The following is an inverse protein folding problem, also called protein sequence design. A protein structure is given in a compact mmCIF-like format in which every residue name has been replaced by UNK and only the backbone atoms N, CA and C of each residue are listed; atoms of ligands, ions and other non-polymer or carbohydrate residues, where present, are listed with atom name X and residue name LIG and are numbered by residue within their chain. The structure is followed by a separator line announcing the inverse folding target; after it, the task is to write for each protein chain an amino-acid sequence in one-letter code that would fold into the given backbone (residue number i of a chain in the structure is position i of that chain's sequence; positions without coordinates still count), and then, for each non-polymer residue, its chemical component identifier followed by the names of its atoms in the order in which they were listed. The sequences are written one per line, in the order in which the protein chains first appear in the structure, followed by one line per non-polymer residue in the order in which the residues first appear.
data_IF_816629275172
#
_entry.id   IF_816629275172
#
_cell.length_a   1.000
_cell.length_b   1.000
_cell.length_c   1.000
_cell.angle_alpha   90.00
_cell.angle_beta   90.00
_cell.angle_gamma   90.00
#
_symmetry.space_group_name_H-M   'P 1'
#
loop_
_entity.id
_entity.type
_entity.pdbx_description
1 polymer ?
#
# COMPACT_ATOMS: atom_id res chain seq x y z
N UNK A 1 -30.84 -5.88 -27.04
CA UNK A 1 -30.17 -5.34 -25.84
C UNK A 1 -30.68 -6.21 -24.81
N UNK A 2 -29.53 -7.60 -24.83
CA UNK A 2 -30.31 -8.36 -23.51
C UNK A 2 -29.52 -8.88 -23.97
N UNK A 3 -28.89 -9.48 -22.32
CA UNK A 3 -27.87 -10.83 -21.95
C UNK A 3 -26.41 -10.67 -21.42
N UNK A 4 -26.10 -9.38 -20.80
CA UNK A 4 -24.99 -9.18 -20.10
C UNK A 4 -25.56 -8.66 -18.63
N UNK A 5 -26.27 -9.62 -17.74
CA UNK A 5 -27.03 -8.86 -16.68
C UNK A 5 -26.47 -9.84 -15.30
N UNK A 6 -25.76 -10.91 -15.56
CA UNK A 6 -25.12 -11.94 -14.53
C UNK A 6 -23.63 -12.37 -14.59
N UNK A 7 -23.08 -11.40 -15.45
CA UNK A 7 -21.44 -11.99 -15.19
C UNK A 7 -20.65 -10.96 -14.12
N UNK A 8 -20.43 -12.14 -12.95
CA UNK A 8 -19.17 -11.22 -12.17
C UNK A 8 -18.78 -9.84 -12.52
N UNK A 9 -19.05 -8.88 -12.51
CA UNK A 9 -18.20 -7.62 -13.25
C UNK A 9 -17.15 -8.10 -12.10
N UNK A 10 -15.79 -7.85 -13.04
CA UNK A 10 -14.50 -7.89 -12.42
C UNK A 10 -14.18 -6.63 -11.50
N UNK A 11 -13.81 -6.85 -10.36
CA UNK A 11 -14.08 -6.18 -9.19
C UNK A 11 -12.30 -5.09 -9.87
N UNK A 12 -12.39 -3.59 -9.75
CA UNK A 12 -11.41 -2.81 -9.93
C UNK A 12 -10.98 -1.66 -8.47
N UNK A 13 -9.79 -1.57 -8.39
CA UNK A 13 -9.14 -0.37 -8.01
C UNK A 13 -8.35 0.43 -8.78
N UNK A 14 -8.13 1.59 -7.83
CA UNK A 14 -7.40 2.58 -8.19
C UNK A 14 -5.75 2.29 -7.22
N UNK A 15 -5.02 2.70 -7.74
CA UNK A 15 -3.57 2.42 -7.26
C UNK A 15 -3.09 4.10 -7.80
N UNK A 16 -2.32 4.38 -6.51
CA UNK A 16 -2.44 5.96 -6.71
C UNK A 16 -0.84 6.33 -5.79
N UNK A 17 0.03 5.97 -6.68
CA UNK A 17 1.50 6.39 -6.51
C UNK A 17 2.74 6.15 -7.27
N UNK A 18 4.24 6.72 -6.76
CA UNK A 18 4.97 6.41 -7.47
C UNK A 18 5.38 5.39 -8.97
N UNK A 19 5.79 5.83 -9.91
CA UNK A 19 6.52 5.06 -11.02
C UNK A 19 8.10 4.44 -10.59
N UNK A 20 7.92 3.23 -10.34
CA UNK A 20 9.49 2.16 -10.25
C UNK A 20 9.60 1.62 -11.50
N UNK A 21 10.69 2.21 -12.38
CA UNK A 21 11.11 1.74 -13.52
C UNK A 21 11.59 -0.18 -13.35
N UNK A 22 12.16 0.00 -13.05
CA UNK A 22 12.40 -1.83 -12.53
C UNK A 22 11.14 -2.46 -12.13
N UNK A 23 9.98 -2.10 -12.14
CA UNK A 23 8.44 -3.02 -11.49
C UNK A 23 8.70 -3.71 -10.55
N UNK A 24 9.92 -3.64 -9.60
CA UNK A 24 10.15 -3.97 -8.10
C UNK A 24 8.66 -3.51 -7.37
N UNK A 25 8.18 -2.40 -7.63
CA UNK A 25 7.25 -1.57 -6.53
C UNK A 25 6.74 -0.19 -7.51
N UNK A 26 6.19 0.38 -6.35
CA UNK A 26 5.19 1.38 -7.15
C UNK A 26 4.29 0.98 -7.63
N UNK A 27 3.00 1.89 -8.75
CA UNK A 27 1.91 1.26 -9.37
C UNK A 27 2.03 0.16 -10.42
N UNK A 28 3.68 -0.06 -10.75
CA UNK A 28 3.67 -1.44 -11.76
C UNK A 28 3.61 -2.81 -10.73
N UNK A 29 4.02 -2.73 -9.55
CA UNK A 29 3.84 -3.61 -8.55
C UNK A 29 2.56 -3.94 -7.78
N UNK A 30 1.92 -2.78 -7.92
CA UNK A 30 0.72 -2.27 -7.29
C UNK A 30 -0.43 -3.16 -8.39
N UNK A 31 -0.26 -3.30 -9.59
CA UNK A 31 -1.12 -3.52 -10.67
C UNK A 31 -0.90 -4.57 -10.63
N UNK A 32 -0.06 -5.37 -10.60
CA UNK A 32 0.39 -7.10 -10.81
C UNK A 32 0.12 -7.30 -9.79
N UNK A 33 -0.10 -7.06 -8.46
CA UNK A 33 -0.74 -7.57 -7.09
C UNK A 33 -2.38 -7.15 -7.17
N UNK A 34 -2.78 -6.68 -8.03
CA UNK A 34 -4.13 -6.81 -7.93
C UNK A 34 -4.55 -7.90 -8.79
N UNK A 35 -3.86 -7.96 -10.08
CA UNK A 35 -4.06 -9.30 -10.97
C UNK A 35 -4.12 -10.54 -10.26
N UNK A 36 -2.80 -10.62 -9.59
CA UNK A 36 -2.60 -11.80 -9.01
C UNK A 36 -3.91 -12.17 -7.87
N UNK A 37 -4.41 -11.18 -7.40
CA UNK A 37 -5.88 -10.81 -6.58
C UNK A 37 -6.87 -11.00 -7.16
N UNK A 38 -6.99 -11.65 -8.43
CA UNK A 38 -8.52 -11.42 -9.26
C UNK A 38 -9.38 -10.06 -9.58
N UNK A 39 -8.02 -8.75 -9.37
CA UNK A 39 -8.75 -7.52 -9.93
C UNK A 39 -8.04 -6.90 -10.50
N UNK A 40 -9.29 -5.94 -11.40
CA UNK A 40 -7.98 -5.30 -12.10
C UNK A 40 -7.76 -3.31 -11.58
N UNK A 41 -6.47 -3.37 -11.95
CA UNK A 41 -6.08 -1.80 -11.26
C UNK A 41 -6.06 -0.66 -12.11
N UNK A 42 -6.38 0.38 -11.82
CA UNK A 42 -6.15 1.59 -12.63
C UNK A 42 -5.21 2.29 -11.92
N UNK A 43 -4.43 2.74 -12.72
CA UNK A 43 -2.83 3.62 -12.23
C UNK A 43 -2.83 5.08 -12.45
N UNK A 44 -3.08 5.69 -11.37
CA UNK A 44 -2.36 7.15 -11.48
C UNK A 44 -0.97 7.43 -10.80
N UNK A 45 -0.14 7.74 -11.73
CA UNK A 45 1.49 8.32 -10.82
C UNK A 45 1.37 9.12 -10.46
N UNK A 46 1.44 9.36 -9.26
CA UNK A 46 2.30 10.43 -8.35
C UNK A 46 3.42 11.39 -8.72
N UNK A 47 4.66 10.58 -9.04
CA UNK A 47 5.57 10.82 -9.52
C UNK A 47 6.41 9.46 -10.33
N UNK A 48 7.30 10.08 -11.06
CA UNK A 48 8.04 9.10 -11.98
C UNK A 48 9.83 8.95 -11.14
N UNK A 49 9.81 8.10 -10.61
CA UNK A 49 11.46 7.73 -9.76
C UNK A 49 12.34 7.29 -10.77
N UNK A 50 13.89 7.76 -10.76
CA UNK A 50 15.01 6.95 -11.24
C UNK A 50 15.46 6.22 -9.61
N UNK A 51 15.67 4.88 -9.80
CA UNK A 51 16.25 4.16 -9.21
C UNK A 51 16.33 2.84 -9.79
N UNK A 52 16.99 2.34 -9.11
CA UNK A 52 17.54 0.65 -9.05
C UNK A 52 16.79 -0.27 -8.03
N UNK A 53 16.85 -1.91 -8.34
CA UNK A 53 16.35 -2.93 -7.22
C UNK A 53 17.16 -2.29 -5.76
N UNK A 54 18.26 -1.72 -6.12
CA UNK A 54 19.19 -1.76 -4.82
C UNK A 54 19.46 0.04 -4.31
N UNK A 55 18.95 0.77 -5.18
CA UNK A 55 18.96 2.43 -5.05
C UNK A 55 18.16 3.45 -5.44
N UNK A 56 17.54 4.58 -4.64
CA UNK A 56 16.88 5.19 -5.20
C UNK A 56 17.88 6.73 -5.54
N UNK A 57 17.75 7.22 -6.29
CA UNK A 57 18.61 8.54 -7.01
C UNK A 57 18.08 9.91 -6.63
N UNK A 58 16.47 9.98 -7.17
CA UNK A 58 15.67 11.39 -7.09
C UNK A 58 14.26 11.01 -7.86
N UNK A 59 13.62 11.82 -7.85
CA UNK A 59 12.00 11.64 -8.30
C UNK A 59 11.40 12.98 -9.09
N UNK A 60 10.58 13.00 -9.58
CA UNK A 60 10.10 13.97 -10.50
C UNK A 60 8.81 13.89 -10.40
N UNK A 61 7.71 14.89 -10.00
CA UNK A 61 6.62 15.27 -9.59
C UNK A 61 6.00 14.98 -10.86
N UNK A 62 4.53 14.72 -10.82
CA UNK A 62 3.66 14.95 -12.19
C UNK A 62 2.83 16.19 -11.73
N UNK A 63 2.64 16.98 -12.24
CA UNK A 63 1.90 18.30 -12.13
C UNK A 63 0.18 18.18 -11.27
N UNK A 64 -0.14 18.59 -10.78
CA UNK A 64 -1.46 19.03 -10.06
C UNK A 64 -2.40 18.43 -10.95
N UNK A 65 -2.70 19.75 -12.23
CA UNK A 65 -3.55 19.23 -13.42
C UNK A 65 -3.41 18.01 -13.89
N UNK A 66 -3.03 17.32 -13.98
CA UNK A 66 -2.31 16.14 -14.66
C UNK A 66 -2.90 15.17 -13.60
N UNK A 67 -2.76 15.04 -12.47
CA UNK A 67 -3.25 14.48 -11.16
C UNK A 67 -4.43 14.29 -11.74
N UNK A 68 -5.55 15.54 -11.37
CA UNK A 68 -6.36 15.81 -11.28
C UNK A 68 -7.58 15.02 -12.31
N UNK A 69 -7.35 15.25 -13.51
CA UNK A 69 -7.40 14.72 -14.54
C UNK A 69 -7.51 13.09 -14.95
N UNK A 70 -6.18 12.66 -14.29
CA UNK A 70 -6.02 10.64 -14.54
C UNK A 70 -7.08 10.70 -13.58
N UNK A 71 -7.14 11.05 -11.87
CA UNK A 71 -8.39 10.37 -11.09
C UNK A 71 -9.66 10.72 -11.83
N UNK A 72 -9.88 11.54 -12.53
CA UNK A 72 -11.47 11.66 -12.93
C UNK A 72 -11.45 11.07 -14.09
N UNK A 73 -10.73 10.45 -15.00
CA UNK A 73 -10.95 9.73 -16.41
C UNK A 73 -10.40 7.84 -15.59
N UNK A 74 -10.21 7.77 -14.43
CA UNK A 74 -10.23 6.73 -13.88
C UNK A 74 -11.32 6.37 -13.01
N UNK A 75 -11.72 6.92 -12.11
CA UNK A 75 -13.16 7.37 -11.96
C UNK A 75 -14.35 7.27 -12.58
N UNK A 76 -14.76 7.93 -13.95
CA UNK A 76 -15.28 8.06 -15.35
C UNK A 76 -15.21 6.76 -15.88
N UNK A 77 -14.29 6.14 -15.85
CA UNK A 77 -13.89 4.94 -16.86
C UNK A 77 -14.47 3.55 -15.76
N UNK A 78 -14.20 3.75 -14.88
CA UNK A 78 -14.35 2.33 -14.16
C UNK A 78 -15.37 2.58 -12.71
N UNK A 79 -16.53 1.36 -12.28
CA UNK A 79 -16.70 1.66 -10.86
C UNK A 79 -15.22 0.90 -9.74
N UNK A 80 -14.95 1.90 -9.55
CA UNK A 80 -13.93 1.52 -8.22
C UNK A 80 -14.34 1.17 -6.98
N UNK A 81 -13.87 -0.18 -6.66
CA UNK A 81 -14.31 -1.13 -5.16
C UNK A 81 -13.42 -0.41 -3.91
N UNK A 82 -11.98 0.47 -4.28
CA UNK A 82 -11.19 0.77 -3.40
C UNK A 82 -10.11 2.01 -4.13
N UNK A 83 -9.39 2.20 -2.97
CA UNK A 83 -7.99 2.89 -3.40
C UNK A 83 -7.25 2.65 -2.66
N UNK A 84 -6.00 2.38 -3.23
CA UNK A 84 -5.06 2.36 -2.96
C UNK A 84 -3.57 3.35 -2.67
N UNK A 85 -3.30 3.88 -1.95
CA UNK A 85 -2.41 4.92 -2.11
C UNK A 85 -0.93 4.66 -1.37
N UNK A 86 0.04 4.92 -2.10
CA UNK A 86 1.57 4.42 -1.66
C UNK A 86 2.09 5.74 -1.83
N UNK A 87 2.96 5.61 -2.85
CA UNK A 87 4.15 6.83 -2.42
C UNK A 87 3.54 8.35 -3.20
N UNK A 88 3.59 9.05 -2.24
CA UNK A 88 2.96 10.65 -2.67
C UNK A 88 3.71 11.69 -3.27
N UNK A 89 4.66 11.79 -2.84
CA UNK A 89 5.92 12.23 -2.68
C UNK A 89 5.93 14.00 -2.57
N UNK A 90 4.74 14.80 -3.09
CA UNK A 90 4.77 15.94 -3.02
C UNK A 90 3.49 16.61 -2.88
N UNK A 91 3.58 17.62 -2.30
CA UNK A 91 2.29 18.07 -1.63
C UNK A 91 1.24 18.74 -2.65
N UNK A 92 1.57 18.97 -3.90
CA UNK A 92 0.20 18.87 -5.07
C UNK A 92 -0.12 17.69 -5.17
N UNK A 93 0.71 16.35 -5.19
CA UNK A 93 0.03 14.81 -5.26
C UNK A 93 -0.91 14.91 -3.66
N UNK A 94 -0.69 14.92 -2.51
CA UNK A 94 -0.88 14.65 -1.55
C UNK A 94 -2.73 15.69 -1.41
N UNK A 95 -2.60 16.91 -2.07
CA UNK A 95 -3.90 17.13 -2.12
C UNK A 95 -4.49 16.91 -3.21
N UNK A 96 -3.91 16.46 -4.23
CA UNK A 96 -5.28 15.67 -5.35
C UNK A 96 -5.79 14.56 -4.88
N UNK A 97 -4.93 13.74 -4.57
CA UNK A 97 -5.70 12.27 -3.99
C UNK A 97 -6.49 12.87 -2.86
N UNK A 98 -6.10 13.59 -1.93
CA UNK A 98 -6.96 14.52 -0.54
C UNK A 98 -8.07 14.51 -0.76
N UNK A 99 -8.15 15.33 -2.04
CA UNK A 99 -9.65 15.85 -2.87
C UNK A 99 -10.31 14.72 -3.43
N UNK A 100 -9.92 13.83 -4.34
CA UNK A 100 -10.46 13.05 -5.07
C UNK A 100 -11.24 12.21 -3.76
N UNK A 101 -10.38 11.90 -2.99
CA UNK A 101 -11.02 10.83 -1.52
C UNK A 101 -11.96 11.76 -0.96
N UNK A 102 -12.25 13.14 -0.99
CA UNK A 102 -13.19 13.68 -0.47
C UNK A 102 -14.58 13.77 -1.44
N UNK A 103 -14.56 13.76 -2.51
CA UNK A 103 -14.93 13.83 -3.52
C UNK A 103 -16.30 12.22 -3.70
N UNK A 104 -15.48 11.31 -2.92
CA UNK A 104 -15.52 9.86 -3.48
C UNK A 104 -15.13 8.86 -1.80
N UNK A 105 -16.75 9.75 -1.14
CA UNK A 105 -16.49 9.55 0.75
C UNK A 105 -16.16 7.97 0.67
N UNK A 106 -17.39 7.04 -0.17
CA UNK A 106 -17.43 5.87 0.10
C UNK A 106 -16.44 4.78 -0.15
N UNK A 107 -15.65 5.44 -1.15
CA UNK A 107 -14.38 4.23 -1.55
C UNK A 107 -13.35 4.04 -0.69
N UNK A 108 -13.23 2.91 0.21
CA UNK A 108 -12.15 2.83 1.29
C UNK A 108 -10.68 3.21 0.36
N UNK A 109 -9.86 3.73 1.22
CA UNK A 109 -8.50 3.90 1.14
C UNK A 109 -8.08 3.16 2.13
N UNK A 110 -6.88 2.15 1.55
CA UNK A 110 -5.92 1.64 1.69
C UNK A 110 -4.56 2.40 1.62
N UNK A 111 -4.12 2.90 2.80
CA UNK A 111 -2.59 3.57 2.67
C UNK A 111 -1.59 3.05 3.55
N UNK A 112 -0.77 3.00 2.23
CA UNK A 112 1.11 2.49 2.77
C UNK A 112 1.43 4.06 2.78
N UNK A 113 2.04 3.80 4.33
CA UNK A 113 2.52 5.27 4.55
C UNK A 113 4.06 5.06 4.29
N UNK A 114 4.24 5.17 3.20
CA UNK A 114 5.97 4.98 2.61
C UNK A 114 6.19 6.52 2.27
N UNK A 115 6.96 6.47 3.42
CA UNK A 115 8.04 8.16 4.29
C UNK A 115 9.40 7.94 3.55
N UNK A 116 10.29 6.78 3.39
CA UNK A 116 11.22 6.42 2.88
C UNK A 116 11.24 5.45 1.97
N UNK A 117 12.42 5.24 0.96
CA UNK A 117 13.02 4.10 0.14
C UNK A 117 13.79 2.89 0.93
N UNK A 118 13.42 1.76 0.36
CA UNK A 118 14.35 0.61 1.34
C UNK A 118 15.99 1.21 1.34
N UNK A 119 16.32 1.93 0.64
CA UNK A 119 17.63 2.72 0.56
C UNK A 119 17.91 3.31 1.91
N UNK A 120 16.43 4.43 2.71
CA UNK A 120 16.30 4.82 2.97
C UNK A 120 15.96 6.81 2.92
N UNK A 121 16.02 6.58 1.40
CA UNK A 121 15.99 8.06 0.96
C UNK A 121 14.41 8.57 1.04
N UNK A 122 14.07 10.23 1.51
CA UNK A 122 12.92 10.79 1.81
C UNK A 122 12.17 10.66 0.41
N UNK A 123 11.26 10.14 0.80
CA UNK A 123 10.21 10.13 -0.48
C UNK A 123 8.76 10.89 -0.21
N UNK A 124 8.93 11.39 0.76
CA UNK A 124 7.69 12.43 1.12
C UNK A 124 8.19 13.91 1.54
N UNK A 125 7.95 14.99 0.42
CA UNK A 125 8.42 16.23 1.08
C UNK A 125 7.97 16.69 2.11
N UNK A 126 8.92 17.61 2.90
CA UNK A 126 8.07 18.23 4.08
C UNK A 126 7.04 19.10 4.15
N UNK A 127 6.99 20.10 3.07
CA UNK A 127 5.79 20.47 2.17
C UNK A 127 4.40 19.95 1.93
N UNK A 128 4.65 18.70 2.26
CA UNK A 128 3.40 17.76 1.60
C UNK A 128 3.02 17.48 3.08
N UNK A 129 3.42 17.06 4.42
CA UNK A 129 3.25 16.51 5.45
C UNK A 129 1.56 17.14 6.12
N UNK A 130 1.33 18.60 5.94
CA UNK A 130 -0.01 18.97 6.78
C UNK A 130 -1.52 18.16 5.52
N UNK A 131 -0.86 18.05 4.33
CA UNK A 131 -2.20 17.65 3.39
C UNK A 131 -1.62 15.76 3.47
N UNK A 132 -0.86 15.29 3.97
CA UNK A 132 -0.67 13.55 4.15
C UNK A 132 -1.25 13.39 5.78
N UNK A 133 -1.25 14.51 6.27
CA UNK A 133 -1.56 14.06 7.80
C UNK A 133 -3.14 13.72 7.36
N UNK A 134 -3.95 14.88 6.81
CA UNK A 134 -5.26 14.63 6.56
C UNK A 134 -6.21 13.15 5.85
N UNK A 135 -4.81 12.90 5.17
CA UNK A 135 -4.92 11.92 3.91
C UNK A 135 -5.34 10.27 5.10
N UNK A 136 -4.26 10.41 5.78
CA UNK A 136 -4.09 9.37 7.06
C UNK A 136 -5.68 9.14 7.54
N UNK A 137 -6.08 10.36 8.19
CA UNK A 137 -7.49 10.48 8.57
C UNK A 137 -8.63 10.05 7.71
N UNK A 138 -8.75 9.54 6.39
CA UNK A 138 -9.05 9.51 5.18
C UNK A 138 -9.13 7.85 5.03
N UNK A 139 -8.22 7.18 5.69
CA UNK A 139 -7.85 5.75 5.27
C UNK A 139 -8.74 4.91 5.96
N UNK A 140 -9.27 3.78 5.11
CA UNK A 140 -10.02 3.17 6.32
C UNK A 140 -9.17 1.89 6.46
N UNK A 141 -8.09 1.98 5.73
CA UNK A 141 -6.87 0.68 6.30
C UNK A 141 -5.52 1.81 6.37
N UNK A 142 -4.78 1.50 7.13
CA UNK A 142 -3.26 1.92 7.13
C UNK A 142 -2.11 0.58 7.20
N UNK A 143 -0.88 0.34 6.42
CA UNK A 143 -0.18 -0.50 6.49
C UNK A 143 1.33 0.18 6.83
N UNK A 144 1.26 0.56 8.13
CA UNK A 144 2.89 0.90 8.27
C UNK A 144 3.52 -0.42 8.50
N UNK A 145 5.09 -0.14 8.54
CA UNK A 145 5.69 -1.05 9.15
C UNK A 145 6.35 -0.62 10.15
N UNK A 146 7.30 -0.75 11.31
CA UNK A 146 7.40 -1.11 12.22
C UNK A 146 8.05 0.45 12.37
N UNK A 147 9.40 1.18 11.06
CA UNK A 147 9.93 2.39 10.90
C UNK A 147 8.73 3.64 10.75
N UNK A 148 7.95 2.96 9.98
CA UNK A 148 6.55 4.01 9.49
C UNK A 148 6.11 3.94 10.99
N UNK A 149 5.59 3.40 11.16
CA UNK A 149 4.61 3.29 12.80
C UNK A 149 5.56 4.42 14.22
N UNK A 150 6.42 4.18 13.85
CA UNK A 150 7.31 4.52 15.21
C UNK A 150 7.55 6.67 14.62
N UNK A 151 7.67 6.79 13.19
CA UNK A 151 7.73 8.12 12.60
C UNK A 151 6.31 8.46 12.88
N UNK A 152 4.71 8.16 12.65
CA UNK A 152 3.81 8.57 12.68
C UNK A 152 3.66 8.39 14.22
N UNK A 153 4.03 7.66 15.15
CA UNK A 153 3.85 8.19 16.59
C UNK A 153 4.73 9.21 16.89
N UNK A 154 5.91 9.27 16.78
CA UNK A 154 7.35 9.89 17.06
C UNK A 154 7.41 9.39 18.26
N UNK A 155 7.31 8.35 18.44
CA UNK A 155 8.19 7.33 19.53
C UNK A 155 8.55 6.39 18.77
N UNK A 156 9.88 5.71 19.78
CA UNK A 156 10.42 4.31 19.80
C UNK A 156 9.49 3.05 19.82
N UNK A 157 9.60 1.84 19.27
CA UNK A 157 8.58 0.67 19.73
C UNK A 157 9.17 -0.71 19.68
N UNK A 158 9.60 -0.59 21.13
CA UNK A 158 10.53 -1.57 21.99
C UNK A 158 10.58 -2.97 22.02
N UNK A 159 8.87 -3.37 22.00
CA UNK A 159 8.76 -4.69 22.37
C UNK A 159 7.44 -5.54 20.73
N UNK A 160 7.17 -6.27 21.20
CA UNK A 160 6.46 -6.77 20.46
C UNK A 160 4.96 -6.38 20.78
N UNK A 161 4.55 -6.36 22.17
CA UNK A 161 3.43 -6.20 22.89
C UNK A 161 2.97 -4.85 22.49
N UNK A 162 4.47 -3.69 22.75
CA UNK A 162 4.78 -2.61 22.05
C UNK A 162 3.82 -2.05 20.75
N UNK A 163 4.32 -3.24 19.96
CA UNK A 163 3.83 -3.30 18.55
C UNK A 163 2.56 -3.40 18.87
N UNK A 164 2.28 -3.97 19.22
CA UNK A 164 0.53 -4.14 19.50
C UNK A 164 -0.35 -2.93 20.05
N UNK A 165 0.07 -2.39 20.86
CA UNK A 165 -0.32 -1.10 21.38
C UNK A 165 -0.04 -0.30 20.32
N UNK A 166 1.01 0.59 19.84
CA UNK A 166 0.79 1.34 18.76
C UNK A 166 0.07 1.25 17.73
N UNK A 167 -0.28 -0.22 17.42
CA UNK A 167 -1.71 -0.46 15.97
C UNK A 167 -2.73 0.59 16.53
N UNK A 168 -2.73 0.03 17.89
CA UNK A 168 -4.28 0.88 18.70
C UNK A 168 -3.97 2.38 18.49
N UNK A 169 -2.96 2.67 19.00
CA UNK A 169 -3.07 4.44 19.13
C UNK A 169 -2.91 4.64 17.39
N UNK A 170 -2.22 3.98 16.63
CA UNK A 170 -2.20 4.46 15.19
C UNK A 170 -3.66 4.32 14.49
N UNK A 171 -4.29 3.68 15.14
CA UNK A 171 -5.86 3.50 14.76
C UNK A 171 -7.27 4.72 15.38
N UNK A 172 -6.93 5.07 16.69
CA UNK A 172 -7.38 6.02 17.50
C UNK A 172 -7.15 7.18 16.52
N UNK A 173 -5.82 7.31 16.31
CA UNK A 173 -5.45 9.12 15.42
C UNK A 173 -5.22 8.94 14.25
N UNK A 174 -5.71 8.33 13.43
CA UNK A 174 -6.48 8.13 12.25
C UNK A 174 -7.50 7.88 11.94
N UNK A 175 -8.94 6.77 12.85
CA UNK A 175 -9.60 6.08 12.96
C UNK A 175 -9.61 4.86 11.93
N UNK A 176 -8.40 4.66 10.99
CA UNK A 176 -8.60 3.17 10.33
C UNK A 176 -7.94 2.00 11.03
N UNK A 177 -8.33 1.17 10.53
CA UNK A 177 -7.84 -0.20 10.79
C UNK A 177 -6.47 -0.65 10.36
N UNK A 178 -5.36 -0.58 11.57
CA UNK A 178 -4.31 -0.66 11.40
C UNK A 178 -3.44 -1.84 10.77
N UNK A 179 -3.01 -2.62 9.97
CA UNK A 179 -1.96 -3.47 9.67
C UNK A 179 -0.61 -3.36 9.72
N UNK A 180 0.15 -3.38 11.08
CA UNK A 180 1.36 -3.26 11.35
C UNK A 180 2.26 -4.19 10.78
N UNK A 181 2.97 -3.92 9.78
CA UNK A 181 4.21 -5.18 8.82
C UNK A 181 4.77 -5.51 9.87
N UNK A 182 5.21 -7.01 10.05
CA UNK A 182 6.00 -7.44 10.51
C UNK A 182 6.90 -8.24 10.20
N UNK A 183 7.19 -8.05 8.71
CA UNK A 183 8.22 -8.55 7.80
C UNK A 183 9.66 -8.69 8.45
N UNK A 184 9.89 -6.77 8.89
CA UNK A 184 11.20 -7.01 10.01
C UNK A 184 11.14 -6.67 10.98
N UNK A 185 10.50 -7.47 11.82
CA UNK A 185 10.30 -7.37 13.48
C UNK A 185 11.68 -7.82 13.90
N UNK A 186 12.32 -7.50 14.88
CA UNK A 186 13.74 -7.62 15.64
C UNK A 186 13.56 -8.99 16.41
N UNK A 187 12.46 -8.88 17.13
CA UNK A 187 11.91 -10.02 18.27
C UNK A 187 11.87 -11.11 17.80
N UNK A 188 12.71 -12.11 18.64
CA UNK A 188 12.71 -13.97 18.07
C UNK A 188 11.21 -14.54 18.01
N UNK A 189 11.16 -15.12 17.02
CA UNK A 189 10.08 -15.64 16.70
C UNK A 189 8.84 -14.78 16.09
N UNK A 190 8.81 -13.42 16.20
CA UNK A 190 7.76 -12.89 15.66
C UNK A 190 8.29 -12.50 14.09
N UNK A 191 9.58 -12.57 13.79
CA UNK A 191 9.27 -11.85 11.85
C UNK A 191 8.48 -12.69 11.04
N UNK A 192 7.92 -11.58 10.23
CA UNK A 192 6.89 -12.21 9.47
C UNK A 192 5.41 -11.98 10.15
N UNK A 193 5.18 -11.72 11.03
CA UNK A 193 3.77 -11.87 12.07
C UNK A 193 3.32 -10.43 11.89
N UNK A 194 2.35 -10.16 10.99
CA UNK A 194 1.42 -9.13 11.04
C UNK A 194 0.83 -8.63 12.59
N UNK A 195 0.87 -7.44 12.82
CA UNK A 195 -0.49 -7.18 13.79
C UNK A 195 -1.61 -6.47 13.15
N UNK A 196 -2.82 -6.85 13.13
CA UNK A 196 -3.94 -6.10 12.75
C UNK A 196 -5.31 -5.81 13.79
N UNK A 197 -5.01 -4.47 13.92
CA UNK A 197 -5.53 -3.71 14.65
C UNK A 197 -7.19 -3.53 13.51
N UNK A 198 -8.12 -3.94 14.09
CA UNK A 198 -9.62 -3.90 13.61
C UNK A 198 -10.66 -3.66 14.72
N UNK A 199 -11.97 -2.86 14.78
CA UNK A 199 -13.07 -2.96 15.23
C UNK A 199 -12.71 -3.20 16.54
N UNK A 200 -11.34 -2.50 17.31
CA UNK A 200 -11.30 -2.20 18.67
C UNK A 200 -10.26 -4.23 18.99
N UNK A 201 -9.84 -4.77 18.41
CA UNK A 201 -9.41 -6.27 18.35
C UNK A 201 -8.57 -6.44 17.37
N UNK A 202 -7.67 -7.52 18.23
CA UNK A 202 -6.13 -7.51 17.93
C UNK A 202 -6.20 -9.07 16.95
N UNK A 203 -5.76 -9.17 15.85
CA UNK A 203 -5.65 -10.47 15.01
C UNK A 203 -4.03 -10.17 15.07
N UNK A 204 -3.20 -11.67 14.90
CA UNK A 204 -1.99 -11.81 14.67
C UNK A 204 -1.88 -12.83 13.56
N UNK A 205 -1.44 -12.37 12.86
CA UNK A 205 -1.51 -13.21 11.35
C UNK A 205 0.19 -13.79 11.51
N UNK A 206 -0.08 -14.89 11.09
CA UNK A 206 1.41 -15.66 10.92
C UNK A 206 2.29 -15.36 9.65
N UNK A 207 3.76 -15.69 9.50
CA UNK A 207 4.30 -15.48 8.46
C UNK A 207 3.65 -16.77 7.16
N UNK A 208 3.65 -15.51 6.22
CA UNK A 208 3.37 -17.13 5.09
C UNK A 208 4.20 -16.74 3.64
N UNK A 209 4.80 -18.42 3.57
CA UNK A 209 5.76 -18.60 2.72
C UNK A 209 7.00 -19.05 2.95
N UNK A 210 8.05 -19.12 2.51
CA UNK A 210 9.53 -19.46 2.97
C UNK A 210 10.07 -18.24 2.56
N UNK A 211 10.67 -17.35 3.11
CA UNK A 211 11.90 -16.20 2.48
C UNK A 211 12.83 -16.55 1.70
N UNK A 212 12.88 -16.35 0.62
CA UNK A 212 13.98 -16.04 -0.03
C UNK A 212 14.50 -14.72 -0.16
N UNK A 213 14.99 -14.57 0.71
CA UNK A 213 15.77 -12.82 1.21
C UNK A 213 14.74 -11.92 1.55
N UNK A 214 15.28 -10.94 1.02
CA UNK A 214 14.04 -9.65 1.12
C UNK A 214 13.95 -8.90 0.24
N UNK A 215 12.85 -9.03 -0.99
CA UNK A 215 12.68 -8.86 -2.18
C UNK A 215 12.23 -7.17 -1.13
N UNK A 216 12.50 -6.55 -3.05
CA UNK A 216 11.87 -5.17 -2.87
C UNK A 216 10.38 -5.37 -3.64
N UNK A 217 9.78 -4.32 -2.69
CA UNK A 217 8.46 -3.97 -2.84
C UNK A 217 7.77 -4.51 -2.46
N UNK A 218 8.16 -5.67 -0.88
CA UNK A 218 6.92 -6.26 -0.32
C UNK A 218 5.88 -5.85 0.12
N UNK A 219 5.75 -4.62 0.60
CA UNK A 219 5.52 -3.65 1.49
C UNK A 219 4.04 -3.43 0.38
N UNK A 220 4.85 -2.71 -0.81
CA UNK A 220 3.95 -2.02 -1.51
C UNK A 220 2.85 -3.39 -2.55
N UNK A 221 3.13 -4.77 -2.71
CA UNK A 221 2.65 -5.92 -2.74
C UNK A 221 0.69 -6.05 -2.32
N UNK A 222 2.05 -6.18 -0.88
CA UNK A 222 0.77 -6.43 0.20
C UNK A 222 -0.01 -5.45 0.42
N UNK A 223 0.40 -3.98 0.66
CA UNK A 223 -0.81 -3.14 0.54
C UNK A 223 -1.86 -3.26 -0.51
N UNK A 224 -1.14 -3.33 -1.83
CA UNK A 224 -2.13 -3.35 -3.07
C UNK A 224 -3.17 -4.69 -3.11
N UNK A 225 -2.38 -5.98 -2.58
CA UNK A 225 -3.69 -7.00 -2.36
C UNK A 225 -4.17 -6.58 -1.60
N UNK A 226 -4.33 -6.34 -0.53
CA UNK A 226 -5.29 -5.82 0.69
C UNK A 226 -6.03 -4.80 0.15
N UNK A 227 -5.86 -3.69 -0.69
CA UNK A 227 -6.14 -3.02 -1.32
C UNK A 227 -7.47 -3.38 -2.34
N UNK A 228 -6.93 -4.50 -3.46
CA UNK A 228 -7.86 -6.03 -4.11
C UNK A 228 -8.82 -5.81 -3.68
N UNK A 229 -8.51 -6.74 -2.76
CA UNK A 229 -9.61 -7.94 -2.10
C UNK A 229 -10.79 -6.73 -1.10
N UNK A 230 -10.28 -5.79 -0.77
CA UNK A 230 -10.81 -5.12 -0.18
C UNK A 230 -12.19 -4.43 -1.06
N UNK A 231 -11.70 -4.12 -3.09
CA UNK A 231 -12.41 -3.39 -3.75
C UNK A 231 -13.15 -4.88 -4.12
N UNK A 232 -12.43 -5.94 -4.11
CA UNK A 232 -13.67 -6.95 -4.31
C UNK A 232 -14.90 -7.60 -3.06
N UNK A 233 -14.68 -6.97 -2.10
CA UNK A 233 -15.87 -6.65 -1.16
C UNK A 233 -15.48 -7.73 0.32
N UNK A 234 -14.02 -7.89 0.53
CA UNK A 234 -13.43 -8.27 1.32
C UNK A 234 -13.56 -7.47 2.68
N UNK A 235 -13.87 -7.86 4.17
CA UNK A 235 -13.74 -7.38 5.41
C UNK A 235 -12.20 -6.70 5.42
N UNK A 236 -11.91 -6.15 6.21
CA UNK A 236 -10.14 -5.89 6.65
C UNK A 236 -9.36 -7.11 6.90
N UNK A 237 -9.63 -8.08 7.81
CA UNK A 237 -8.86 -9.35 8.15
C UNK A 237 -8.97 -10.38 7.02
N UNK A 238 -10.02 -10.64 6.56
CA UNK A 238 -9.99 -11.48 5.61
C UNK A 238 -8.79 -11.29 3.69
N UNK A 239 -9.50 -9.65 4.16
CA UNK A 239 -8.42 -9.29 2.74
C UNK A 239 -6.88 -9.09 2.96
N UNK A 240 -6.52 -9.27 4.47
CA UNK A 240 -5.23 -9.20 4.51
C UNK A 240 -4.97 -10.72 4.94
N UNK A 241 -4.94 -11.86 5.26
CA UNK A 241 -5.10 -13.14 5.08
C UNK A 241 -4.84 -13.30 3.47
N UNK A 242 -6.29 -12.97 3.05
CA UNK A 242 -5.48 -13.18 1.31
C UNK A 242 -4.76 -12.53 0.56
N UNK A 243 -4.46 -11.19 0.97
CA UNK A 243 -3.36 -10.39 0.51
C UNK A 243 -2.08 -10.96 1.03
N UNK A 244 -1.83 -11.51 2.17
CA UNK A 244 -0.50 -12.54 2.27
C UNK A 244 -0.77 -13.80 1.31
N UNK A 245 -1.57 -14.32 0.98
CA UNK A 245 -1.69 -15.76 0.16
C UNK A 245 -0.84 -14.89 -1.28
N UNK A 246 -1.45 -13.75 -1.26
CA UNK A 246 -1.19 -13.28 -2.95
C UNK A 246 0.54 -12.99 -2.60
N UNK A 247 1.12 -12.52 -1.99
CA UNK A 247 2.33 -11.71 -1.81
C UNK A 247 3.13 -13.18 -1.42
N UNK A 248 2.53 -13.80 -0.75
CA UNK A 248 3.44 -15.63 -1.19
C UNK A 248 3.61 -15.98 -2.01
N UNK A 249 2.90 -15.93 -2.81
CA UNK A 249 2.74 -16.58 -4.47
C UNK A 249 3.63 -15.45 -5.37
N UNK A 250 3.74 -14.27 -4.84
CA UNK A 250 4.83 -13.03 -5.78
C UNK A 250 6.13 -13.53 -5.11
N UNK A 251 6.27 -13.97 -4.24
CA UNK A 251 7.81 -14.22 -3.38
C UNK A 251 8.29 -15.89 -4.10
N UNK A 252 7.59 -16.90 -4.27
CA UNK A 252 7.63 -17.78 -4.93
C UNK A 252 8.02 -17.72 -5.78
N UNK A 253 7.15 -17.03 -6.88
CA UNK A 253 7.77 -16.83 -8.36
C UNK A 253 8.71 -15.71 -8.85
N UNK A 254 9.24 -15.50 -8.04
CA UNK A 254 10.11 -14.23 -8.03
C UNK A 254 11.26 -14.68 -8.45
N UNK A 255 12.46 -13.63 -9.13
CA UNK A 255 13.97 -14.05 -9.87
C UNK A 255 14.74 -12.74 -9.36
N UNK A 256 16.27 -13.43 -9.22
CA UNK A 256 17.01 -11.91 -9.06
C UNK A 256 17.18 -11.03 -9.93
N UNK A 257 17.28 -9.94 -9.67
CA UNK A 257 17.88 -8.75 -10.70
C UNK A 257 19.51 -8.83 -10.78
N UNK A 258 19.72 -8.24 -11.82
CA UNK A 258 21.15 -8.06 -11.93
C UNK A 258 22.43 -8.01 -10.61
N UNK A 259 21.32 -7.13 -10.03
CA UNK A 259 22.42 -6.87 -8.54
C UNK A 259 22.37 -7.88 -7.56
N UNK A 260 21.85 -9.35 -7.81
CA UNK A 260 21.52 -10.18 -7.19
C UNK A 260 20.41 -9.79 -5.95
N UNK A 261 19.35 -8.72 -6.23
CA UNK A 261 18.04 -8.55 -5.43
C UNK A 261 16.77 -9.75 -5.93
N UNK A 262 16.49 -10.44 -4.67
CA UNK A 262 15.22 -10.84 -5.64
C UNK A 262 14.20 -9.93 -6.10
N UNK A 263 13.33 -10.18 -6.64
CA UNK A 263 11.86 -9.47 -7.27
C UNK A 263 10.78 -10.27 -7.01
N UNK A 264 9.86 -9.73 -7.20
CA UNK A 264 8.44 -9.98 -7.03
C UNK A 264 7.68 -10.44 -8.41
N UNK A 265 7.22 -11.74 -8.81
CA UNK A 265 6.47 -11.72 -10.06
C UNK A 265 5.18 -12.67 -9.31
N UNK A 266 4.00 -12.73 -10.45
CA UNK A 266 3.32 -13.53 -10.19
C UNK A 266 3.58 -15.05 -10.58
#
# INVERSE_FOLDING_TARGET
MTAMENGSRMPVMLAFGGFDPTGGAGVLMDSRAAAAAGVHACAVVSCLTVQTTASFSRFASVPRDVLDESLAAAAGSFRLGAVKVGMVGTRAAAEAILSFSAAHRDLPLVVDPVLRSSSGALLLSPSALPAYRQLLRRAAVLTPNLHEAEKLLDRRIVSFADAAEAAGELSELTGASVVLKGGHFPWKGRMGTDIVFSGGRISLLPPVGGRRGDPHGTGCALASAIAARIAAGDAVVPAVLAGKSVLSRLIAGGFPSAEGRPTLFP
#
